data_IF_506899599065
#
_entry.id   IF_506899599065
#
_cell.length_a   1.000
_cell.length_b   1.000
_cell.length_c   1.000
_cell.angle_alpha   90.00
_cell.angle_beta   90.00
_cell.angle_gamma   90.00
#
_symmetry.space_group_name_H-M   'P 1'
#
loop_
_entity.id
_entity.type
_entity.pdbx_description
1 polymer ?
#
# COMPACT_ATOMS: atom_id res chain seq x y z
N UNK A 1 -18.24 -43.18 27.00
CA UNK A 1 -19.40 -42.73 27.28
C UNK A 1 -18.67 -41.24 27.20
N UNK A 2 -18.40 -40.46 26.25
CA UNK A 2 -18.99 -39.62 25.45
C UNK A 2 -17.52 -37.88 25.76
N UNK A 3 -17.13 -37.88 24.48
CA UNK A 3 -17.54 -37.11 23.80
C UNK A 3 -17.49 -35.10 24.62
N UNK A 4 -16.83 -34.63 24.36
CA UNK A 4 -16.08 -33.90 23.17
C UNK A 4 -14.73 -33.17 23.43
N UNK A 5 -14.05 -33.05 22.77
CA UNK A 5 -12.86 -31.70 22.76
C UNK A 5 -13.55 -30.66 22.16
N UNK A 6 -13.87 -29.40 23.29
CA UNK A 6 -13.92 -28.22 22.49
C UNK A 6 -13.00 -27.80 22.34
N UNK A 7 -12.94 -27.84 20.83
CA UNK A 7 -12.25 -26.46 20.34
C UNK A 7 -13.07 -24.94 20.48
N UNK A 8 -12.90 -24.41 21.45
CA UNK A 8 -12.54 -23.51 21.56
C UNK A 8 -11.39 -22.26 21.13
N UNK A 9 -11.54 -21.75 19.92
CA UNK A 9 -11.76 -20.68 19.21
C UNK A 9 -10.99 -19.54 19.08
N UNK A 10 -10.34 -19.55 17.72
CA UNK A 10 -9.02 -18.24 17.77
C UNK A 10 -9.50 -16.71 18.39
N UNK A 11 -9.82 -16.86 19.49
CA UNK A 11 -9.90 -15.54 20.00
C UNK A 11 -8.66 -15.00 20.35
N UNK A 12 -7.48 -15.46 20.16
CA UNK A 12 -6.62 -14.45 19.87
C UNK A 12 -6.52 -13.21 19.46
N UNK A 13 -6.99 -12.44 20.40
CA UNK A 13 -7.68 -10.79 20.42
C UNK A 13 -6.82 -10.25 18.70
N UNK A 14 -7.09 -9.80 18.52
CA UNK A 14 -7.62 -8.16 17.62
C UNK A 14 -7.47 -7.40 18.87
N UNK A 15 -5.23 -7.57 19.00
CA UNK A 15 -5.30 -6.66 19.74
C UNK A 15 -5.70 -5.21 19.74
N UNK A 16 -6.30 -4.85 19.86
CA UNK A 16 -6.92 -3.25 19.95
C UNK A 16 -5.45 -2.81 19.84
N UNK A 17 -5.19 -2.38 18.31
CA UNK A 17 -4.00 -1.98 18.25
C UNK A 17 -3.88 -0.07 18.60
N UNK A 18 -4.01 -0.10 19.66
CA UNK A 18 -3.70 1.54 20.33
C UNK A 18 -2.43 1.72 19.87
N UNK A 19 -1.89 3.19 20.04
CA UNK A 19 -0.88 3.38 20.11
C UNK A 19 -1.04 4.75 20.70
N UNK A 20 0.19 4.84 21.56
CA UNK A 20 0.43 5.77 22.42
C UNK A 20 0.89 6.94 22.06
N UNK A 21 0.10 8.01 22.06
CA UNK A 21 0.70 8.97 21.20
C UNK A 21 1.26 9.81 22.17
N UNK A 22 2.46 10.44 22.36
CA UNK A 22 3.27 11.56 23.12
C UNK A 22 3.39 12.86 22.57
N UNK A 23 2.27 13.89 22.93
CA UNK A 23 2.19 15.16 22.86
C UNK A 23 2.51 15.70 23.80
N UNK A 24 3.33 17.36 23.04
CA UNK A 24 3.59 18.37 24.31
C UNK A 24 2.47 19.30 23.93
N UNK A 25 2.05 19.66 25.08
CA UNK A 25 0.83 20.64 25.09
C UNK A 25 1.44 22.56 25.30
N UNK A 26 1.22 23.03 25.19
CA UNK A 26 1.69 24.32 25.97
C UNK A 26 0.35 24.43 27.28
N UNK A 27 1.07 25.04 28.23
CA UNK A 27 0.75 25.16 29.40
C UNK A 27 -0.79 25.97 29.37
N UNK A 28 -0.67 27.10 28.54
CA UNK A 28 -2.40 27.32 29.02
C UNK A 28 -3.49 26.41 27.92
N UNK A 29 -2.64 25.81 27.08
CA UNK A 29 -3.72 24.72 26.12
C UNK A 29 -4.04 23.92 27.26
N UNK A 30 -3.08 22.87 28.03
CA UNK A 30 -3.25 22.03 29.28
C UNK A 30 -4.02 22.73 29.94
N UNK A 31 -3.84 24.06 30.79
CA UNK A 31 -5.20 24.30 31.75
C UNK A 31 -6.52 24.66 31.20
N UNK A 32 -6.79 25.32 29.93
CA UNK A 32 -7.64 25.04 28.97
C UNK A 32 -8.81 23.70 28.95
N UNK A 33 -8.22 22.65 28.77
CA UNK A 33 -8.10 21.64 28.48
C UNK A 33 -8.75 20.56 29.79
N UNK A 34 -7.79 20.69 30.78
CA UNK A 34 -8.19 20.36 32.28
C UNK A 34 -9.51 21.21 32.77
N UNK A 35 -9.58 22.26 32.29
CA UNK A 35 -11.40 22.53 32.96
C UNK A 35 -12.25 22.33 31.80
N UNK A 36 -12.10 22.11 30.90
CA UNK A 36 -13.10 21.17 30.22
C UNK A 36 -12.93 19.78 30.47
N UNK A 37 -11.96 19.09 31.06
CA UNK A 37 -12.02 17.67 31.28
C UNK A 37 -13.14 17.33 33.13
N UNK A 38 -13.01 18.65 33.72
CA UNK A 38 -13.38 18.95 35.07
C UNK A 38 -15.00 18.91 34.87
N UNK A 39 -15.07 20.35 34.04
CA UNK A 39 -16.84 20.62 33.87
C UNK A 39 -17.50 19.36 33.06
N UNK A 40 -16.89 18.66 32.44
CA UNK A 40 -17.53 16.99 31.63
C UNK A 40 -17.42 15.49 32.82
N UNK A 41 -16.56 15.77 33.47
CA UNK A 41 -16.26 14.79 34.77
C UNK A 41 -15.49 13.68 33.88
N UNK A 42 -14.79 14.53 32.59
CA UNK A 42 -13.74 13.03 32.11
C UNK A 42 -12.33 13.43 32.31
N UNK A 43 -11.58 12.64 31.89
CA UNK A 43 -10.08 12.69 31.78
C UNK A 43 -9.92 13.35 30.56
N UNK A 44 -8.68 14.47 30.89
CA UNK A 44 -7.75 15.12 29.78
C UNK A 44 -7.36 13.94 28.63
N UNK A 45 -7.39 13.02 28.75
CA UNK A 45 -7.09 11.90 28.33
C UNK A 45 -8.36 11.40 26.85
N UNK A 46 -9.46 11.54 27.67
CA UNK A 46 -10.72 11.55 27.41
C UNK A 46 -11.01 12.03 26.28
N UNK A 47 -10.92 13.57 26.43
CA UNK A 47 -10.76 14.59 25.92
C UNK A 47 -10.19 14.68 24.71
N UNK A 48 -8.85 14.67 24.90
CA UNK A 48 -8.06 14.58 23.38
C UNK A 48 -8.30 13.37 22.58
N UNK A 49 -8.55 12.54 23.26
CA UNK A 49 -9.64 10.91 22.01
C UNK A 49 -10.82 11.60 21.11
N UNK A 50 -11.45 12.14 22.10
CA UNK A 50 -12.56 12.56 21.50
C UNK A 50 -12.57 14.01 20.64
N UNK A 51 -11.85 14.75 21.25
CA UNK A 51 -11.44 15.90 19.65
C UNK A 51 -11.22 15.76 18.64
N UNK A 52 -9.80 14.52 18.54
CA UNK A 52 -9.45 13.84 17.66
C UNK A 52 -10.54 13.20 16.61
N UNK A 53 -11.45 12.51 17.68
CA UNK A 53 -12.78 11.61 16.77
C UNK A 53 -13.45 13.00 15.98
N UNK A 54 -13.49 14.00 16.66
CA UNK A 54 -14.85 14.68 16.29
C UNK A 54 -13.77 15.54 14.89
N UNK A 55 -12.36 15.95 14.87
CA UNK A 55 -11.83 16.37 13.85
C UNK A 55 -11.99 15.60 12.77
N UNK A 56 -11.77 14.45 13.09
CA UNK A 56 -11.49 13.34 11.84
C UNK A 56 -12.71 13.25 11.32
N UNK A 57 -13.89 12.80 11.94
CA UNK A 57 -15.05 13.24 11.48
C UNK A 57 -15.78 14.47 10.59
N UNK A 58 -15.17 15.59 11.39
CA UNK A 58 -15.63 17.26 10.32
C UNK A 58 -14.66 16.90 9.33
N UNK A 59 -13.37 16.04 9.32
CA UNK A 59 -12.79 16.32 7.75
C UNK A 59 -13.08 15.77 6.60
N UNK A 60 -13.92 14.76 7.06
CA UNK A 60 -14.67 13.47 6.17
C UNK A 60 -15.95 14.42 5.89
N UNK A 61 -16.50 14.99 6.40
CA UNK A 61 -17.84 16.32 6.29
C UNK A 61 -17.34 17.00 4.97
N UNK A 62 -15.74 17.97 4.78
CA UNK A 62 -15.41 18.88 4.15
C UNK A 62 -15.08 18.54 2.91
N UNK A 63 -15.77 18.99 2.03
CA UNK A 63 -16.19 18.62 0.80
C UNK A 63 -14.71 19.12 -0.12
N UNK A 64 -13.65 19.75 0.67
CA UNK A 64 -12.88 20.55 0.00
C UNK A 64 -11.61 19.51 0.18
N UNK A 65 -11.49 18.78 1.47
CA UNK A 65 -10.74 17.70 1.84
C UNK A 65 -11.25 16.91 0.89
N UNK A 66 -11.93 16.25 1.36
CA UNK A 66 -12.51 14.73 0.37
C UNK A 66 -12.23 14.94 -1.04
N UNK A 67 -12.45 15.93 -2.00
CA UNK A 67 -11.90 16.69 -3.29
C UNK A 67 -10.47 16.48 -3.29
N UNK A 68 -9.59 16.71 -2.60
CA UNK A 68 -8.33 16.99 -2.46
C UNK A 68 -8.27 15.02 -1.96
N UNK A 69 -8.39 14.59 -0.98
CA UNK A 69 -8.15 12.81 -0.86
C UNK A 69 -8.89 11.98 -2.07
N UNK A 70 -9.98 12.63 -3.27
CA UNK A 70 -9.62 11.74 -4.21
C UNK A 70 -8.93 11.61 -5.26
N UNK A 71 -8.32 13.34 -5.51
CA UNK A 71 -6.93 13.45 -6.02
C UNK A 71 -5.88 12.73 -5.68
N UNK A 72 -5.71 12.76 -4.25
CA UNK A 72 -4.37 12.31 -3.96
C UNK A 72 -4.48 10.69 -4.37
N UNK A 73 -5.41 9.41 -4.29
CA UNK A 73 -6.11 8.37 -4.60
C UNK A 73 -5.58 8.38 -5.92
N UNK A 74 -6.06 9.23 -6.94
CA UNK A 74 -5.78 8.63 -7.90
C UNK A 74 -4.22 8.82 -8.94
N UNK A 75 -3.91 9.98 -8.10
CA UNK A 75 -2.33 9.96 -8.13
C UNK A 75 -1.67 8.70 -7.49
N UNK A 76 -1.79 7.79 -6.56
CA UNK A 76 -1.92 6.68 -6.07
C UNK A 76 -1.99 5.61 -6.84
N UNK A 77 -3.20 5.80 -7.19
CA UNK A 77 -3.50 4.48 -8.14
C UNK A 77 -2.59 4.81 -9.48
N UNK A 78 -2.32 5.67 -9.97
CA UNK A 78 -1.65 6.24 -11.36
C UNK A 78 -0.41 5.35 -11.26
N UNK A 79 0.20 5.52 -9.95
CA UNK A 79 1.46 5.25 -9.68
C UNK A 79 1.97 3.88 -9.71
N UNK A 80 1.17 3.15 -8.60
CA UNK A 80 0.92 1.73 -8.51
C UNK A 80 0.52 0.94 -10.05
N UNK A 81 -0.08 1.47 -11.18
CA UNK A 81 -0.14 1.13 -12.14
C UNK A 81 1.13 1.19 -12.64
N UNK A 82 1.49 2.56 -12.59
CA UNK A 82 2.72 2.11 -13.83
C UNK A 82 3.77 0.90 -13.01
N UNK A 83 4.23 1.20 -11.22
CA UNK A 83 4.83 0.25 -10.78
C UNK A 83 5.05 -1.15 -11.16
N UNK A 84 3.05 -1.31 -10.88
CA UNK A 84 2.51 -3.11 -11.65
C UNK A 84 2.98 -3.45 -13.22
N UNK A 85 2.67 -2.47 -13.93
CA UNK A 85 3.26 -2.24 -15.10
C UNK A 85 5.17 -2.70 -15.57
N UNK A 86 5.69 -1.70 -15.07
CA UNK A 86 7.06 -1.79 -14.87
C UNK A 86 7.64 -3.34 -14.26
N UNK A 87 6.75 -3.91 -13.30
CA UNK A 87 6.84 -5.54 -12.86
C UNK A 87 6.64 -6.49 -13.65
N UNK A 88 5.44 -5.98 -14.64
CA UNK A 88 4.73 -6.97 -15.39
C UNK A 88 5.88 -7.19 -16.39
N UNK A 89 6.61 -6.56 -17.20
CA UNK A 89 7.21 -6.09 -17.87
C UNK A 89 8.74 -6.40 -17.87
N UNK A 90 8.98 -6.91 -16.24
CA UNK A 90 10.52 -7.30 -15.94
C UNK A 90 10.15 -8.30 -15.97
N UNK A 91 8.94 -8.98 -15.45
CA UNK A 91 8.57 -10.69 -15.46
C UNK A 91 8.26 -10.94 -16.70
N UNK A 92 7.45 -10.47 -17.82
CA UNK A 92 7.53 -10.66 -19.35
C UNK A 92 8.41 -11.14 -20.23
N UNK A 93 9.77 -10.23 -19.86
CA UNK A 93 10.85 -10.21 -19.95
C UNK A 93 11.77 -11.29 -20.37
N UNK A 94 11.46 -12.09 -19.02
CA UNK A 94 12.34 -13.22 -18.57
C UNK A 94 12.11 -14.23 -19.65
N UNK A 95 10.54 -14.59 -19.89
CA UNK A 95 9.76 -15.46 -20.74
C UNK A 95 10.65 -15.50 -22.19
N UNK A 96 10.67 -14.24 -23.23
CA UNK A 96 11.62 -14.08 -24.20
C UNK A 96 12.56 -14.59 -24.38
N UNK A 97 13.39 -13.96 -23.48
CA UNK A 97 14.69 -14.39 -23.33
C UNK A 97 14.80 -15.58 -23.50
N UNK A 98 13.89 -16.58 -22.74
CA UNK A 98 13.97 -18.02 -22.72
C UNK A 98 14.00 -18.88 -24.01
N UNK A 99 13.12 -18.31 -25.27
CA UNK A 99 12.60 -18.83 -26.10
C UNK A 99 13.79 -18.78 -27.21
N UNK A 100 14.18 -17.81 -27.78
CA UNK A 100 14.96 -17.35 -29.31
C UNK A 100 16.54 -18.11 -28.65
N UNK A 101 17.26 -19.27 -27.82
CA UNK A 101 18.46 -19.32 -27.73
C UNK A 101 18.34 -21.05 -27.90
N UNK A 102 17.31 -21.90 -28.47
CA UNK A 102 17.86 -22.81 -28.60
C UNK A 102 17.04 -23.51 -30.11
N UNK A 103 17.96 -23.96 -30.55
CA UNK A 103 17.76 -24.60 -31.91
C UNK A 103 18.15 -23.91 -33.49
N UNK A 104 19.20 -24.43 -34.28
CA UNK A 104 19.48 -25.39 -34.40
C UNK A 104 20.86 -25.22 -35.45
N UNK A 105 21.73 -26.04 -35.67
CA UNK A 105 22.64 -25.93 -36.90
C UNK A 105 22.47 -26.99 -37.53
N UNK A 106 22.47 -26.63 -38.80
CA UNK A 106 22.75 -27.30 -40.10
C UNK A 106 22.37 -26.52 -41.34
N UNK A 107 23.16 -26.66 -42.58
CA UNK A 107 24.00 -27.58 -42.88
C UNK A 107 24.79 -26.60 -44.58
N UNK A 108 26.25 -27.42 -44.48
CA UNK A 108 27.22 -27.82 -45.53
C UNK A 108 27.01 -26.41 -46.42
N UNK A 109 28.10 -26.07 -46.96
CA UNK A 109 29.23 -25.71 -47.89
C UNK A 109 28.83 -26.64 -49.36
N UNK A 110 28.33 -26.01 -50.33
CA UNK A 110 29.40 -26.59 -51.62
C UNK A 110 29.57 -25.44 -52.61
N UNK A 111 30.63 -25.25 -53.01
CA UNK A 111 31.31 -24.26 -54.22
C UNK A 111 30.90 -25.02 -55.38
N UNK A 112 30.90 -24.31 -56.23
CA UNK A 112 31.43 -24.62 -57.56
C UNK A 112 31.27 -22.64 -58.62
N UNK A 113 32.27 -21.88 -59.08
CA UNK A 113 33.28 -22.35 -59.98
C UNK A 113 32.35 -21.43 -60.99
N UNK A 114 33.24 -20.71 -62.04
CA UNK A 114 33.24 -19.47 -62.82
C UNK A 114 33.10 -19.52 -64.53
N UNK A 115 33.27 -18.70 -65.50
CA UNK A 115 33.34 -17.38 -65.56
C UNK A 115 32.32 -16.60 -66.17
N UNK A 116 33.20 -15.50 -66.45
CA UNK A 116 33.67 -14.98 -68.01
C UNK A 116 33.59 -13.26 -67.60
N UNK A 117 34.68 -12.39 -68.27
CA UNK A 117 35.37 -11.89 -69.45
C UNK A 117 34.03 -10.76 -70.29
N UNK A 118 34.31 -10.19 -70.14
CA UNK A 118 33.91 -9.06 -71.53
C UNK A 118 32.73 -8.04 -71.12
N UNK A 119 33.10 -6.87 -71.41
CA UNK A 119 33.44 -5.81 -72.17
C UNK A 119 33.91 -4.43 -72.05
#
# INVERSE_FOLDING_TARGET
MEQHPTTQQPAEAEQQRYKTLGVRLDEDIHARLSFIAQLSGSTITDEIRRSIEARIDAAQADPELVERAQQVRAEIEREAQARQQAISGFFGKVAVDSETSSGTRTSRRTKPTAPLDQA
#
